data_IF_305963320048
#
_entry.id   IF_305963320048
#
_cell.length_a   1.000
_cell.length_b   1.000
_cell.length_c   1.000
_cell.angle_alpha   90.00
_cell.angle_beta   90.00
_cell.angle_gamma   90.00
#
_symmetry.space_group_name_H-M   'P 1'
#
loop_
_entity.id
_entity.type
_entity.pdbx_description
1 polymer ?
#
# COMPACT_ATOMS: atom_id res chain seq x y z
N UNK A 1 13.98 29.84 -1.85
CA UNK A 1 14.31 29.12 -0.74
C UNK A 1 15.63 28.29 -0.26
N UNK A 2 15.71 27.58 0.74
CA UNK A 2 17.01 27.28 1.49
C UNK A 2 16.75 26.16 0.77
N UNK A 3 17.75 25.34 -0.11
CA UNK A 3 17.22 23.90 -0.60
C UNK A 3 17.28 22.92 0.89
N UNK A 4 16.82 21.94 1.10
CA UNK A 4 16.86 21.47 2.19
C UNK A 4 18.02 20.18 1.81
N UNK A 5 19.20 19.65 2.65
CA UNK A 5 20.31 18.74 2.50
C UNK A 5 20.26 17.83 2.25
N UNK A 6 19.04 17.11 2.58
CA UNK A 6 18.78 15.93 1.57
C UNK A 6 18.21 16.16 -0.18
N UNK A 7 18.10 17.09 -0.39
CA UNK A 7 17.55 17.67 -2.17
C UNK A 7 18.99 17.88 -2.52
N UNK A 8 20.04 18.51 -1.54
CA UNK A 8 21.31 19.28 -2.06
C UNK A 8 21.97 18.51 -3.28
N UNK A 9 22.19 17.01 -2.76
CA UNK A 9 22.80 16.17 -3.85
C UNK A 9 22.29 15.76 -5.32
N UNK A 10 20.89 15.97 -5.21
CA UNK A 10 20.23 15.75 -6.29
C UNK A 10 20.24 17.05 -7.37
N UNK A 11 20.75 18.30 -6.67
CA UNK A 11 21.05 19.82 -7.21
C UNK A 11 22.19 19.86 -7.85
N UNK A 12 23.19 19.21 -7.15
CA UNK A 12 24.67 18.56 -7.73
C UNK A 12 24.73 18.18 -8.71
N UNK A 13 24.24 16.83 -9.30
CA UNK A 13 23.79 15.98 -9.66
C UNK A 13 23.24 16.54 -10.69
N UNK A 14 22.80 17.88 -11.17
CA UNK A 14 21.83 18.28 -12.23
C UNK A 14 20.62 17.71 -12.29
N UNK A 15 19.66 16.61 -11.61
CA UNK A 15 18.11 16.44 -11.34
C UNK A 15 17.77 17.33 -11.23
N UNK A 16 17.51 18.01 -10.09
CA UNK A 16 17.08 19.49 -9.52
C UNK A 16 17.68 20.55 -9.73
N UNK A 17 17.21 22.15 -10.65
CA UNK A 17 17.76 23.15 -10.68
C UNK A 17 17.55 24.24 -9.06
N UNK A 18 16.24 24.08 -8.68
CA UNK A 18 15.84 24.33 -7.74
C UNK A 18 14.68 24.45 -6.86
N UNK A 19 14.54 24.48 -5.55
CA UNK A 19 13.70 24.00 -4.92
C UNK A 19 12.95 25.09 -4.61
N UNK A 20 11.93 25.07 -5.27
CA UNK A 20 10.64 26.26 -5.23
C UNK A 20 9.97 26.68 -3.84
N UNK A 21 9.43 25.45 -3.43
CA UNK A 21 8.46 25.50 -2.36
C UNK A 21 8.54 24.42 -1.42
N UNK A 22 8.22 24.67 0.00
CA UNK A 22 7.61 23.39 0.73
C UNK A 22 6.03 23.30 -0.05
N UNK A 23 5.85 21.74 0.12
CA UNK A 23 4.04 21.67 -0.69
C UNK A 23 3.79 21.26 1.17
N UNK A 24 4.00 20.31 1.56
CA UNK A 24 3.82 19.99 2.84
C UNK A 24 3.92 18.72 3.62
N UNK A 25 4.38 18.93 5.22
CA UNK A 25 5.32 18.10 5.82
C UNK A 25 4.13 16.95 6.51
N UNK A 26 4.05 15.94 6.48
CA UNK A 26 3.45 14.21 7.28
C UNK A 26 4.69 14.28 7.98
N UNK A 27 4.14 13.03 9.01
CA UNK A 27 4.60 12.07 9.97
C UNK A 27 6.04 11.18 9.35
N UNK A 28 5.76 10.69 8.41
CA UNK A 28 6.90 10.00 7.54
C UNK A 28 7.94 10.64 6.35
N UNK A 29 6.83 11.79 5.67
CA UNK A 29 7.80 12.88 4.24
C UNK A 29 7.35 13.90 4.53
N UNK A 30 8.16 14.64 3.80
CA UNK A 30 8.02 16.07 3.31
C UNK A 30 8.22 16.60 1.97
N UNK A 31 7.00 16.90 1.08
CA UNK A 31 6.95 17.41 -0.16
C UNK A 31 7.17 18.43 -0.28
N UNK A 32 8.20 18.34 -1.52
CA UNK A 32 8.74 19.82 -2.00
C UNK A 32 8.45 20.13 -3.33
N UNK A 33 7.81 21.42 -4.04
CA UNK A 33 7.62 21.78 -5.19
C UNK A 33 9.53 21.86 -5.80
N UNK A 34 9.58 21.16 -7.10
CA UNK A 34 10.97 21.53 -6.97
C UNK A 34 11.20 22.08 -9.05
N UNK A 35 11.76 22.54 -9.41
CA UNK A 35 12.39 22.56 -10.81
C UNK A 35 13.42 21.82 -11.28
N UNK A 36 12.80 21.50 -12.29
CA UNK A 36 13.81 20.30 -13.43
C UNK A 36 13.44 20.48 -14.48
N UNK A 37 14.98 21.71 -15.52
CA UNK A 37 14.63 21.98 -16.81
C UNK A 37 13.76 22.89 -17.05
N UNK A 38 12.06 22.92 -17.73
CA UNK A 38 11.44 23.32 -17.92
C UNK A 38 10.18 23.13 -17.21
N UNK A 39 10.42 21.57 -16.31
CA UNK A 39 9.37 21.07 -15.65
C UNK A 39 9.55 21.16 -14.48
N UNK A 40 7.92 21.52 -13.56
CA UNK A 40 8.23 21.57 -11.65
C UNK A 40 7.41 20.08 -11.37
N UNK A 41 7.99 19.56 -11.12
CA UNK A 41 8.04 18.53 -10.46
C UNK A 41 7.50 18.62 -8.65
N UNK A 42 7.49 17.29 -7.86
CA UNK A 42 7.63 17.08 -6.69
C UNK A 42 8.69 16.14 -6.10
N UNK A 43 9.49 16.58 -5.12
CA UNK A 43 10.43 16.03 -4.25
C UNK A 43 9.90 15.16 -2.61
N UNK A 44 9.33 14.43 -2.95
CA UNK A 44 8.54 13.37 -1.39
C UNK A 44 10.28 13.23 -0.76
N UNK A 45 10.40 13.94 0.67
CA UNK A 45 11.98 13.23 1.05
C UNK A 45 11.64 12.37 2.49
N UNK A 46 11.52 11.52 2.19
CA UNK A 46 11.22 10.53 3.70
C UNK A 46 12.28 11.14 4.65
N UNK A 47 11.54 10.45 5.76
CA UNK A 47 11.65 11.20 7.93
C UNK A 47 12.39 10.06 7.77
N UNK A 48 14.03 9.85 8.46
CA UNK A 48 14.38 8.49 9.66
C UNK A 48 13.84 8.09 9.99
N UNK A 49 13.88 6.71 9.82
CA UNK A 49 13.16 5.45 11.19
C UNK A 49 13.17 5.89 12.53
N UNK A 50 13.80 6.57 12.79
CA UNK A 50 14.34 6.79 13.90
C UNK A 50 12.77 7.38 14.77
N UNK A 51 12.28 8.69 13.66
CA UNK A 51 11.21 9.58 14.15
C UNK A 51 9.65 8.64 13.26
N UNK A 52 9.54 7.71 13.04
CA UNK A 52 8.29 7.10 12.37
C UNK A 52 7.53 6.03 13.77
N UNK A 53 6.83 6.84 14.10
CA UNK A 53 6.05 5.69 15.38
C UNK A 53 5.32 4.89 14.77
N UNK A 54 5.92 3.51 14.50
CA UNK A 54 5.20 2.28 13.74
C UNK A 54 4.93 1.94 15.09
N UNK A 55 3.37 1.57 15.23
CA UNK A 55 2.32 0.32 15.61
C UNK A 55 1.83 -0.38 14.83
N UNK A 56 1.99 -0.66 13.31
CA UNK A 56 1.43 -1.05 12.21
C UNK A 56 1.80 -1.48 11.28
N UNK A 57 3.37 -1.11 11.28
CA UNK A 57 4.45 -1.80 10.05
C UNK A 57 4.31 -3.23 9.93
N UNK A 58 3.98 -4.22 10.81
CA UNK A 58 4.14 -5.81 10.48
C UNK A 58 3.62 -6.13 9.71
N UNK A 59 2.19 -5.35 9.48
CA UNK A 59 1.18 -6.06 8.56
C UNK A 59 1.55 -5.57 7.28
N UNK A 60 2.28 -4.40 6.95
CA UNK A 60 2.26 -4.04 5.71
C UNK A 60 3.69 -4.59 5.21
N UNK A 61 4.20 -5.04 5.91
CA UNK A 61 5.71 -6.15 5.87
C UNK A 61 5.77 -7.54 5.10
N UNK A 62 4.43 -8.14 5.38
CA UNK A 62 3.95 -9.59 5.52
C UNK A 62 3.90 -9.96 3.70
N UNK A 63 4.34 -10.49 3.43
CA UNK A 63 4.65 -10.72 1.92
C UNK A 63 5.74 -10.02 0.94
N UNK A 64 6.61 -9.18 1.48
CA UNK A 64 7.81 -8.51 0.76
C UNK A 64 8.53 -9.15 0.78
N UNK A 65 8.73 -10.12 -0.32
CA UNK A 65 10.07 -11.09 -0.25
C UNK A 65 11.08 -10.48 -1.01
N UNK A 66 11.84 -9.99 -0.56
CA UNK A 66 13.56 -9.43 -1.12
C UNK A 66 13.97 -10.86 -2.00
N UNK A 67 14.32 -10.87 -3.77
CA UNK A 67 14.49 -11.52 -3.92
C UNK A 67 15.91 -12.36 -3.64
N UNK A 68 16.85 -11.99 -3.07
CA UNK A 68 17.85 -12.66 -2.51
C UNK A 68 17.73 -13.07 -1.43
N UNK A 69 18.01 -14.28 -1.48
CA UNK A 69 18.26 -14.90 0.18
C UNK A 69 19.11 -14.54 1.04
N UNK A 70 20.46 -14.11 0.51
CA UNK A 70 21.53 -13.74 1.60
C UNK A 70 20.47 -12.30 2.10
N UNK A 71 20.23 -11.17 1.91
CA UNK A 71 20.03 -10.12 2.08
C UNK A 71 18.38 -10.36 3.15
N UNK A 72 17.45 -11.09 3.21
CA UNK A 72 16.28 -12.04 3.88
C UNK A 72 16.88 -12.21 5.08
N UNK A 73 18.06 -12.64 5.33
CA UNK A 73 18.54 -13.28 6.61
C UNK A 73 19.12 -12.54 7.33
N UNK A 74 19.71 -11.04 6.61
CA UNK A 74 20.36 -9.65 7.04
C UNK A 74 19.01 -8.84 7.72
N UNK A 75 17.92 -9.00 7.12
CA UNK A 75 16.91 -8.24 7.80
C UNK A 75 16.20 -9.21 8.96
N UNK A 76 16.20 -10.15 8.65
CA UNK A 76 15.71 -11.19 10.20
C UNK A 76 16.44 -10.87 11.32
N UNK A 77 17.61 -10.74 11.14
CA UNK A 77 18.84 -10.79 12.62
C UNK A 77 18.14 -8.93 13.11
N UNK A 78 17.65 -8.06 12.55
CA UNK A 78 17.61 -6.65 13.08
C UNK A 78 18.90 -5.81 13.25
N UNK A 79 19.65 -6.24 12.22
CA UNK A 79 20.94 -5.66 12.52
C UNK A 79 21.03 -4.01 11.73
N UNK A 80 22.48 -3.24 12.33
CA UNK A 80 22.58 -1.96 12.03
C UNK A 80 22.04 -1.91 10.51
N UNK A 81 22.89 -3.25 9.89
CA UNK A 81 23.04 -2.75 8.14
C UNK A 81 21.69 -3.98 7.49
N UNK A 82 20.77 -4.67 8.41
CA UNK A 82 19.45 -5.30 8.42
C UNK A 82 18.64 -3.93 8.21
N UNK A 83 18.92 -2.66 8.75
CA UNK A 83 17.63 -1.70 8.91
C UNK A 83 18.16 -0.80 8.10
N UNK A 84 19.27 -0.36 7.85
CA UNK A 84 19.90 0.58 6.39
C UNK A 84 19.19 -0.07 5.24
N UNK A 85 19.54 -1.75 4.94
CA UNK A 85 18.74 -2.47 3.81
C UNK A 85 17.12 -2.07 3.47
N UNK A 86 16.72 -2.32 5.47
CA UNK A 86 15.67 -2.05 4.67
C UNK A 86 14.91 -0.54 4.63
N UNK A 87 15.65 0.64 5.17
CA UNK A 87 15.46 1.51 4.83
C UNK A 87 15.61 1.74 3.19
N UNK A 88 16.80 1.65 2.88
CA UNK A 88 16.62 1.34 0.95
C UNK A 88 15.70 0.79 0.42
N UNK A 89 15.13 -0.71 0.42
CA UNK A 89 14.27 -1.07 0.11
C UNK A 89 12.65 -0.74 0.08
N UNK A 90 12.43 0.26 1.33
CA UNK A 90 11.58 0.94 1.91
C UNK A 90 11.59 2.41 0.75
N UNK A 91 12.42 3.42 0.43
CA UNK A 91 12.78 4.37 -0.19
C UNK A 91 12.57 3.68 -1.86
N UNK A 92 12.24 2.09 -2.34
CA UNK A 92 12.46 1.89 -3.41
C UNK A 92 10.73 1.47 -4.01
N UNK A 93 10.48 0.93 -2.73
CA UNK A 93 9.04 0.51 -2.75
C UNK A 93 8.04 1.22 -3.80
N UNK A 94 7.82 2.41 -3.42
CA UNK A 94 6.95 3.33 -3.62
C UNK A 94 7.40 4.01 -4.93
N UNK A 95 8.61 4.13 -5.20
CA UNK A 95 8.72 4.61 -6.81
C UNK A 95 8.72 2.93 -7.13
N UNK A 96 9.28 1.79 -6.88
CA UNK A 96 8.36 0.51 -7.43
C UNK A 96 7.22 0.71 -7.93
N UNK A 97 6.46 0.58 -6.67
CA UNK A 97 4.92 0.50 -7.04
C UNK A 97 4.19 1.95 -8.18
N UNK A 98 4.51 2.50 -8.03
CA UNK A 98 4.75 3.82 -8.98
C UNK A 98 5.00 3.46 -10.23
N UNK A 99 6.18 2.96 -10.99
CA UNK A 99 6.36 2.34 -11.86
C UNK A 99 5.48 1.40 -12.30
N UNK A 100 5.40 0.18 -11.43
CA UNK A 100 4.45 -1.07 -11.69
C UNK A 100 3.09 -0.28 -12.26
N UNK A 101 2.26 0.54 -11.29
CA UNK A 101 0.70 1.05 -11.70
C UNK A 101 0.64 1.90 -12.65
N UNK A 102 1.52 3.17 -13.18
CA UNK A 102 1.94 3.77 -14.55
C UNK A 102 1.89 2.54 -15.54
N UNK A 103 2.52 1.60 -15.88
CA UNK A 103 2.42 0.65 -16.41
C UNK A 103 1.10 -0.39 -16.78
N UNK A 104 0.57 -0.32 -15.97
CA UNK A 104 -0.69 -1.03 -15.31
C UNK A 104 -1.79 -0.16 -16.04
N UNK A 105 -1.76 0.92 -16.36
CA UNK A 105 -2.59 2.29 -16.79
C UNK A 105 -3.11 3.16 -16.00
N UNK A 106 -2.74 2.47 -14.03
CA UNK A 106 -3.31 3.60 -13.32
C UNK A 106 -3.22 4.50 -13.62
N UNK A 107 -4.20 5.58 -12.70
CA UNK A 107 -3.67 7.31 -13.09
C UNK A 107 -3.50 7.32 -11.55
N UNK A 108 -1.69 7.27 -11.47
CA UNK A 108 -0.55 7.72 -10.65
C UNK A 108 0.20 8.83 -11.19
N UNK A 109 1.18 9.75 -10.48
CA UNK A 109 2.43 10.06 -10.43
C UNK A 109 2.82 9.32 -11.26
N UNK A 110 3.85 10.37 -12.28
CA UNK A 110 4.78 9.52 -12.97
C UNK A 110 5.89 9.37 -11.66
N UNK A 111 7.00 8.80 -11.66
CA UNK A 111 7.81 8.78 -10.80
C UNK A 111 9.06 8.50 -12.08
N UNK A 112 10.13 9.66 -11.67
CA UNK A 112 11.06 9.38 -11.86
C UNK A 112 12.46 8.63 -11.37
N UNK A 113 12.10 8.77 -10.19
CA UNK A 113 13.51 7.83 -9.43
C UNK A 113 13.68 8.14 -8.38
N UNK A 114 13.90 7.08 -7.55
CA UNK A 114 14.26 7.53 -6.01
C UNK A 114 15.47 8.01 -5.85
N UNK A 115 16.07 8.59 -5.24
CA UNK A 115 17.58 8.76 -4.93
C UNK A 115 17.82 9.24 -3.63
N UNK A 116 18.89 8.96 -3.08
CA UNK A 116 18.95 9.24 -1.13
C UNK A 116 17.96 8.99 -0.81
N UNK A 117 16.89 9.11 -0.69
CA UNK A 117 15.76 9.20 0.23
C UNK A 117 14.45 9.89 -0.30
N UNK A 118 15.21 10.46 -1.88
CA UNK A 118 14.30 12.00 -2.06
C UNK A 118 13.34 10.49 -3.09
N UNK A 119 11.94 10.49 -3.30
CA UNK A 119 11.40 10.59 -4.94
C UNK A 119 10.92 11.51 -5.35
N UNK A 120 11.50 11.75 -7.02
CA UNK A 120 10.84 12.64 -7.66
C UNK A 120 9.65 12.15 -8.56
N UNK A 121 9.11 12.90 -8.50
CA UNK A 121 7.75 12.24 -9.39
C UNK A 121 7.05 13.79 -9.65
N UNK A 122 6.12 13.65 -10.41
CA UNK A 122 4.95 14.38 -11.40
C UNK A 122 4.33 15.30 -9.74
N UNK A 123 4.43 16.63 -10.17
CA UNK A 123 2.91 17.33 -9.15
C UNK A 123 1.89 17.38 -9.95
N UNK A 124 0.87 16.92 -9.07
CA UNK A 124 -0.50 16.76 -9.69
C UNK A 124 -0.70 18.50 -9.80
N UNK A 125 -1.42 18.86 -10.97
CA UNK A 125 -1.82 20.04 -10.93
C UNK A 125 -3.54 20.03 -11.48
N UNK A 126 -4.05 21.28 -11.06
CA UNK A 126 -5.75 21.74 -11.52
C UNK A 126 -5.07 22.43 -12.85
N UNK A 127 -6.67 22.29 -13.51
CA UNK A 127 -6.34 23.72 -14.64
C UNK A 127 -5.89 24.95 -14.59
N UNK A 128 -5.59 25.52 -13.51
CA UNK A 128 -4.57 25.86 -13.26
C UNK A 128 -3.29 26.47 -13.19
N UNK A 129 -2.71 25.29 -13.02
CA UNK A 129 -1.61 25.41 -12.94
C UNK A 129 -1.08 24.93 -11.10
N UNK A 130 -2.21 25.00 -10.79
CA UNK A 130 -2.25 25.12 -8.92
C UNK A 130 -1.96 23.85 -8.50
N UNK A 131 -1.71 23.36 -7.22
CA UNK A 131 -1.72 21.95 -6.55
C UNK A 131 -3.05 21.44 -7.03
N UNK A 132 -3.74 19.87 -7.11
CA UNK A 132 -4.70 19.85 -7.41
C UNK A 132 -5.41 19.03 -5.90
N UNK A 133 -6.64 19.99 -5.54
CA UNK A 133 -7.41 19.51 -3.93
C UNK A 133 -7.18 18.51 -4.07
N UNK A 134 -7.31 17.69 -3.44
CA UNK A 134 -8.08 16.70 -2.36
C UNK A 134 -9.14 15.90 -2.80
N UNK A 135 -9.67 15.00 -2.83
CA UNK A 135 -10.86 14.33 -3.35
C UNK A 135 -11.94 14.87 -2.48
N UNK A 136 -11.96 14.56 -1.03
CA UNK A 136 -12.60 15.42 -0.18
C UNK A 136 -12.70 17.13 -0.11
N UNK A 137 -12.22 17.93 -1.20
CA UNK A 137 -12.13 19.25 -0.99
C UNK A 137 -13.12 19.58 -2.54
N UNK A 138 -13.50 18.40 -3.30
CA UNK A 138 -13.85 19.04 -4.55
C UNK A 138 -15.76 19.12 -4.09
N UNK A 139 -16.19 19.89 -4.57
CA UNK A 139 -17.85 20.13 -4.73
C UNK A 139 -18.44 19.19 -5.48
N UNK A 140 -19.28 18.05 -4.79
CA UNK A 140 -20.28 17.34 -5.27
C UNK A 140 -21.60 17.25 -5.79
N UNK A 141 -22.20 17.04 -7.14
CA UNK A 141 -22.95 16.26 -7.58
C UNK A 141 -23.18 14.92 -7.58
N UNK A 142 -24.58 14.51 -7.33
CA UNK A 142 -24.97 12.84 -7.64
C UNK A 142 -23.97 12.35 -8.83
N UNK A 143 -24.57 13.02 -10.08
CA UNK A 143 -23.64 12.22 -11.23
C UNK A 143 -22.12 12.47 -11.32
N UNK A 144 -21.45 13.26 -10.71
CA UNK A 144 -19.83 13.06 -10.40
C UNK A 144 -19.50 12.61 -9.32
N UNK A 145 -20.14 12.25 -8.64
CA UNK A 145 -19.57 10.75 -7.40
C UNK A 145 -19.74 9.55 -8.03
N UNK A 146 -21.30 9.32 -8.65
CA UNK A 146 -21.23 8.05 -9.66
C UNK A 146 -20.20 7.64 -10.92
N UNK A 147 -19.94 8.64 -11.53
CA UNK A 147 -18.49 8.73 -12.25
C UNK A 147 -17.14 8.30 -11.77
N UNK A 148 -17.00 9.49 -10.32
CA UNK A 148 -15.62 9.38 -10.08
C UNK A 148 -15.70 8.06 -8.98
N UNK A 149 -16.66 7.66 -8.38
CA UNK A 149 -16.98 5.79 -8.16
C UNK A 149 -16.52 5.56 -8.49
N UNK A 150 -17.17 5.03 -9.96
CA UNK A 150 -16.87 3.87 -11.24
C UNK A 150 -15.83 4.05 -11.55
N UNK A 151 -14.77 5.34 -12.09
CA UNK A 151 -13.87 5.37 -12.40
C UNK A 151 -12.67 4.51 -11.34
N UNK A 152 -13.01 4.87 -10.47
CA UNK A 152 -11.86 4.44 -9.15
C UNK A 152 -12.00 3.19 -8.44
N UNK A 153 -13.10 2.76 -8.95
CA UNK A 153 -13.41 1.07 -8.84
C UNK A 153 -12.37 0.55 -10.20
N UNK A 154 -12.63 1.20 -11.16
CA UNK A 154 -11.19 0.54 -11.85
C UNK A 154 -9.98 1.14 -11.89
N UNK A 155 -10.03 1.96 -11.42
CA UNK A 155 -8.41 1.94 -11.09
C UNK A 155 -8.32 0.85 -9.90
N UNK A 156 -8.75 0.13 -9.01
CA UNK A 156 -8.66 -0.72 -7.96
C UNK A 156 -8.80 -1.71 -8.60
N UNK A 157 -9.18 -2.31 -9.57
CA UNK A 157 -9.26 -3.28 -10.27
C UNK A 157 -8.17 -3.76 -11.05
N UNK A 158 -7.73 -2.33 -12.03
CA UNK A 158 -6.00 -2.31 -12.65
C UNK A 158 -5.04 -2.63 -11.79
N UNK A 159 -5.14 -2.10 -10.59
CA UNK A 159 -3.98 -1.89 -9.45
C UNK A 159 -3.82 -3.39 -8.62
N UNK A 160 -5.32 -4.41 -8.31
CA UNK A 160 -5.52 -5.69 -8.12
C UNK A 160 -4.51 -6.50 -9.56
N UNK A 161 -5.37 -6.53 -10.59
CA UNK A 161 -5.11 -7.03 -11.90
C UNK A 161 -3.17 -7.07 -12.10
N UNK A 162 -2.23 -5.58 -11.62
CA UNK A 162 -1.40 -5.69 -11.65
C UNK A 162 -0.23 -6.60 -10.30
N UNK A 163 -1.41 -7.03 -9.34
CA UNK A 163 -1.27 -8.03 -8.10
C UNK A 163 -0.78 -6.67 -6.95
N UNK A 164 -1.33 -5.59 -6.67
CA UNK A 164 -1.17 -4.61 -5.90
C UNK A 164 -2.30 -4.25 -5.46
N UNK A 165 -2.06 -3.77 -3.91
CA UNK A 165 -3.70 -3.57 -3.57
C UNK A 165 -3.32 -2.22 -2.43
N UNK A 166 -3.28 -1.16 -2.77
CA UNK A 166 -3.07 0.40 -2.12
C UNK A 166 -2.78 0.21 -0.38
N UNK A 167 -3.93 -0.77 0.21
CA UNK A 167 -3.72 -0.98 1.73
C UNK A 167 -4.23 0.10 2.78
N UNK A 168 -3.79 1.06 2.11
CA UNK A 168 -4.92 2.92 2.89
C UNK A 168 -5.76 3.79 1.95
N UNK A 169 -6.54 3.05 0.49
CA UNK A 169 -6.68 4.03 -0.10
C UNK A 169 -8.03 4.75 0.59
N UNK A 170 -8.24 6.38 -0.05
CA UNK A 170 -9.38 6.51 0.91
C UNK A 170 -9.38 8.21 0.18
N UNK A 171 -10.71 9.15 0.39
CA UNK A 171 -10.54 10.69 -0.32
C UNK A 171 -9.40 11.55 0.08
N UNK A 172 -8.93 10.92 1.43
CA UNK A 172 -7.37 12.22 1.59
C UNK A 172 -6.09 11.46 0.56
N UNK A 173 -6.13 10.54 0.37
CA UNK A 173 -4.85 9.90 -0.75
C UNK A 173 -5.32 10.20 -2.78
N UNK A 174 -6.22 10.93 -3.00
CA UNK A 174 -6.85 10.84 -4.05
C UNK A 174 -7.12 12.64 -4.19
N UNK A 175 -6.12 12.75 -5.45
CA UNK A 175 -6.02 13.99 -5.91
C UNK A 175 -6.78 14.37 -7.15
N UNK A 176 -7.29 15.04 -7.64
CA UNK A 176 -8.54 15.73 -8.88
C UNK A 176 -7.35 16.60 -9.65
N UNK A 177 -7.15 15.97 -10.72
CA UNK A 177 -6.36 16.98 -11.98
C UNK A 177 -8.20 17.49 -12.84
N UNK A 178 -7.21 18.02 -14.29
CA UNK A 178 -8.59 18.35 -14.85
C UNK A 178 -8.92 16.97 -15.87
N UNK A 179 -8.33 15.72 -15.59
CA UNK A 179 -8.68 14.98 -16.30
C UNK A 179 -9.43 13.63 -15.16
N UNK A 180 -9.39 14.36 -14.10
CA UNK A 180 -10.20 13.56 -12.33
C UNK A 180 -9.71 13.03 -11.99
N UNK A 181 -9.57 11.99 -10.89
CA UNK A 181 -9.07 11.25 -9.83
C UNK A 181 -7.36 10.53 -10.26
N UNK A 182 -6.34 10.68 -9.39
CA UNK A 182 -5.15 10.47 -9.30
C UNK A 182 -4.85 10.01 -7.78
N UNK A 183 -4.40 8.57 -8.19
CA UNK A 183 -4.56 7.85 -6.73
C UNK A 183 -2.69 7.96 -6.10
N UNK A 184 -2.75 8.54 -4.90
CA UNK A 184 -1.15 9.21 -4.78
C UNK A 184 -0.96 8.14 -3.33
N UNK A 185 -0.19 8.57 -2.46
CA UNK A 185 0.78 7.95 -1.29
C UNK A 185 0.81 6.14 -1.53
N UNK A 186 1.51 6.03 -1.67
CA UNK A 186 1.45 4.46 -2.15
C UNK A 186 2.53 3.57 -0.90
N UNK A 187 2.89 4.11 0.24
CA UNK A 187 4.20 3.43 1.40
C UNK A 187 3.69 2.77 1.76
N UNK A 188 2.67 2.33 1.81
CA UNK A 188 1.31 0.76 2.29
C UNK A 188 1.07 -0.07 1.24
N UNK A 189 1.29 -0.13 0.51
CA UNK A 189 1.11 -0.97 -0.79
C UNK A 189 1.40 -2.26 -0.36
N UNK A 190 0.69 -3.16 -0.80
CA UNK A 190 1.06 -4.45 -0.68
C UNK A 190 0.77 -5.47 -1.92
N UNK A 191 1.63 -6.53 -1.69
CA UNK A 191 1.40 -7.72 -2.90
C UNK A 191 -0.19 -8.47 -2.48
N UNK A 192 -0.65 -8.84 -3.24
CA UNK A 192 -2.35 -8.96 -3.58
C UNK A 192 -2.16 -10.77 -3.15
N UNK A 193 -0.90 -11.44 -3.85
CA UNK A 193 -0.54 -13.09 -3.25
C UNK A 193 0.16 -13.19 -2.84
N UNK A 194 1.12 -12.38 -1.74
CA UNK A 194 2.00 -13.02 -1.09
C UNK A 194 1.15 -12.61 0.40
N UNK A 195 0.09 -11.63 1.34
CA UNK A 195 -0.43 -11.16 1.88
C UNK A 195 -1.86 -11.49 3.03
N UNK A 196 -1.49 -12.59 3.83
CA UNK A 196 -3.04 -13.09 4.16
C UNK A 196 -3.99 -12.09 4.28
N UNK A 197 -3.69 -10.48 4.69
CA UNK A 197 -4.48 -9.74 5.00
C UNK A 197 -5.12 -8.50 3.73
N UNK A 198 -4.45 -9.11 2.42
CA UNK A 198 -5.13 -8.75 1.19
C UNK A 198 -6.30 -8.78 1.03
N UNK A 199 -7.07 -9.91 1.32
CA UNK A 199 -8.63 -9.81 1.26
C UNK A 199 -9.16 -8.57 1.52
N UNK A 200 -8.93 -8.59 3.02
CA UNK A 200 -9.28 -7.62 4.15
C UNK A 200 -9.19 -6.06 3.94
N UNK A 201 -7.38 -5.87 3.15
CA UNK A 201 -6.97 -4.97 2.53
C UNK A 201 -7.56 -3.74 1.64
N UNK A 202 -7.81 -4.85 0.80
CA UNK A 202 -9.02 -4.38 -0.65
C UNK A 202 -10.03 -4.07 -0.37
N UNK A 203 -10.85 -4.83 0.61
CA UNK A 203 -12.76 -5.04 0.89
C UNK A 203 -12.35 -3.29 1.55
N UNK A 204 -11.75 -3.51 2.25
CA UNK A 204 -11.71 -1.81 3.16
C UNK A 204 -11.35 -0.83 2.42
N UNK A 205 -10.67 -0.78 1.65
CA UNK A 205 -9.66 0.16 0.79
C UNK A 205 -11.34 0.37 -0.15
N UNK A 206 -12.43 -0.87 -1.19
CA UNK A 206 -13.18 -0.27 -1.66
C UNK A 206 -14.49 0.02 -0.85
N UNK A 207 -14.45 -0.47 0.85
CA UNK A 207 -14.98 -0.03 1.55
C UNK A 207 -15.09 1.58 2.20
N UNK A 208 -14.25 2.02 1.78
CA UNK A 208 -13.62 3.36 1.79
C UNK A 208 -14.48 4.29 1.42
N UNK A 209 -13.55 4.11 -0.13
CA UNK A 209 -14.44 4.69 -1.20
C UNK A 209 -16.33 4.82 -1.75
N UNK A 210 -16.91 3.69 -1.55
CA UNK A 210 -18.18 3.55 -1.07
C UNK A 210 -19.20 4.38 0.07
N UNK A 211 -18.19 4.15 1.05
CA UNK A 211 -18.75 5.03 2.10
C UNK A 211 -18.50 6.59 1.81
N UNK A 212 -17.69 6.94 1.27
CA UNK A 212 -17.47 8.36 1.42
C UNK A 212 -18.11 8.68 -0.26
N UNK A 213 -18.37 8.20 -1.43
CA UNK A 213 -19.30 8.59 -2.14
C UNK A 213 -20.80 8.00 -1.99
N UNK A 214 -20.95 7.46 -1.63
CA UNK A 214 -22.36 6.94 -0.87
C UNK A 214 -23.10 8.86 0.09
N UNK A 215 -22.59 9.53 0.70
CA UNK A 215 -23.07 10.48 1.43
C UNK A 215 -23.60 11.52 -0.04
N UNK A 216 -23.22 11.46 -1.43
CA UNK A 216 -23.56 12.06 -2.11
C UNK A 216 -24.50 11.19 -3.54
N UNK A 217 -24.31 9.81 -3.11
CA UNK A 217 -25.31 9.09 -3.95
C UNK A 217 -25.57 7.74 -3.39
N UNK A 218 -26.94 8.17 -2.44
CA UNK A 218 -27.13 6.99 -1.42
C UNK A 218 -27.35 5.29 -2.23
N UNK A 219 -27.66 5.58 -3.53
CA UNK A 219 -27.60 4.06 -3.93
C UNK A 219 -26.45 3.01 -3.95
N UNK A 220 -25.11 3.52 -3.39
CA UNK A 220 -23.87 3.02 -3.36
C UNK A 220 -24.04 2.28 -2.01
N UNK A 221 -24.57 2.91 -1.10
CA UNK A 221 -24.22 2.17 0.58
C UNK A 221 -24.51 0.66 0.41
N UNK A 222 -25.19 0.55 -0.27
CA UNK A 222 -26.02 -1.42 -0.48
C UNK A 222 -24.63 -2.44 -1.00
N UNK A 223 -24.31 -1.56 -1.74
CA UNK A 223 -22.85 -2.09 -2.79
C UNK A 223 -21.86 -3.13 -1.98
N UNK A 224 -21.84 -3.99 -3.24
CA UNK A 224 -20.66 -5.03 -2.12
C UNK A 224 -19.43 -5.23 -3.38
N UNK A 225 -19.15 -3.95 -3.90
CA UNK A 225 -17.61 -3.97 -4.88
C UNK A 225 -16.46 -5.07 -4.40
N UNK A 226 -16.07 -4.68 -2.95
CA UNK A 226 -14.83 -5.13 -2.71
C UNK A 226 -14.52 -6.82 -2.40
N UNK A 227 -15.74 -7.45 -2.17
CA UNK A 227 -15.88 -8.17 -2.22
C UNK A 227 -16.41 -9.27 -3.48
N UNK A 228 -16.78 -8.80 -4.63
CA UNK A 228 -17.26 -9.00 -5.77
C UNK A 228 -15.77 -8.84 -6.51
N UNK A 229 -15.06 -7.58 -6.38
CA UNK A 229 -13.53 -8.02 -7.00
C UNK A 229 -12.78 -9.00 -6.09
N UNK A 230 -12.50 -9.04 -5.62
CA UNK A 230 -11.90 -10.11 -4.74
C UNK A 230 -12.26 -11.37 -4.84
N UNK A 231 -13.43 -11.65 -5.21
CA UNK A 231 -13.86 -13.36 -5.37
C UNK A 231 -13.75 -13.58 -6.69
N UNK A 232 -14.00 -12.58 -7.69
CA UNK A 232 -13.70 -12.69 -9.34
C UNK A 232 -11.93 -12.74 -9.25
N UNK A 233 -11.30 -12.05 -8.46
CA UNK A 233 -9.53 -12.30 -8.60
C UNK A 233 -9.27 -13.87 -8.00
N UNK A 234 -9.86 -14.26 -6.79
CA UNK A 234 -9.89 -15.84 -6.53
C UNK A 234 -10.08 -16.89 -7.35
N UNK A 235 -11.33 -16.43 -7.97
CA UNK A 235 -11.76 -17.50 -8.72
C UNK A 235 -10.91 -16.91 -10.54
N UNK A 236 -9.74 -16.39 -10.56
CA UNK A 236 -9.18 -16.10 -12.03
C UNK A 236 -10.11 -15.62 -12.72
N UNK A 237 -10.48 -14.76 -12.57
CA UNK A 237 -11.76 -14.42 -13.47
C UNK A 237 -12.07 -12.93 -13.72
N UNK A 238 -11.03 -12.30 -13.14
CA UNK A 238 -10.61 -10.58 -12.83
C UNK A 238 -9.93 -9.98 -14.26
N UNK A 239 -10.67 -9.10 -14.61
CA UNK A 239 -9.85 -8.49 -16.17
C UNK A 239 -10.19 -7.19 -15.92
N UNK A 240 -9.55 -6.14 -16.17
CA UNK A 240 -9.65 -5.09 -16.59
C UNK A 240 -10.82 -4.49 -16.93
N UNK A 241 -11.39 -5.03 -17.87
CA UNK A 241 -12.97 -5.46 -18.71
C UNK A 241 -13.99 -5.81 -17.74
N UNK A 242 -13.56 -6.66 -16.62
CA UNK A 242 -14.75 -7.51 -16.06
C UNK A 242 -15.95 -6.59 -15.88
N UNK A 243 -16.96 -6.91 -15.60
CA UNK A 243 -18.18 -5.48 -15.16
C UNK A 243 -17.96 -5.72 -14.15
N UNK A 244 -18.41 -5.25 -13.22
CA UNK A 244 -18.95 -5.32 -11.79
C UNK A 244 -20.47 -5.11 -11.29
N UNK A 245 -21.07 -5.44 -10.80
CA UNK A 245 -22.40 -5.63 -10.51
C UNK A 245 -22.79 -4.87 -9.13
N UNK A 246 -21.70 -4.76 -8.37
CA UNK A 246 -22.16 -4.05 -6.71
C UNK A 246 -23.13 -5.56 -5.54
N UNK A 247 -22.86 -6.55 -6.50
CA UNK A 247 -23.94 -7.23 -5.58
C UNK A 247 -22.99 -8.60 -5.73
N UNK A 248 -23.41 -9.23 -4.46
CA UNK A 248 -22.68 -10.70 -4.42
C UNK A 248 -23.62 -11.58 -4.05
N UNK A 249 -24.11 -13.06 -4.66
CA UNK A 249 -24.97 -13.78 -4.07
C UNK A 249 -24.43 -14.34 -2.31
N UNK A 250 -25.93 -14.39 -1.93
CA UNK A 250 -25.33 -14.40 -0.34
C UNK A 250 -24.87 -16.27 -0.66
N UNK A 251 -23.62 -16.78 -0.29
CA UNK A 251 -23.77 -17.97 -0.06
C UNK A 251 -24.15 -18.47 1.77
N UNK A 252 -25.39 -18.57 0.97
CA UNK A 252 -26.34 -19.31 2.52
C UNK A 252 -25.37 -20.67 2.78
N UNK A 253 -24.58 -21.36 1.87
CA UNK A 253 -23.81 -22.87 2.74
C UNK A 253 -23.20 -22.54 4.18
N UNK A 254 -23.76 -23.24 5.25
CA UNK A 254 -23.28 -23.21 6.52
C UNK A 254 -21.77 -23.19 6.52
N UNK A 255 -20.96 -22.31 7.05
CA UNK A 255 -19.58 -22.23 7.31
C UNK A 255 -19.00 -23.74 8.20
N UNK A 256 -18.59 -24.63 7.32
CA UNK A 256 -17.58 -25.68 8.02
C UNK A 256 -16.76 -25.35 9.49
N UNK A 257 -17.65 -25.31 9.93
CA UNK A 257 -16.83 -25.15 11.70
C UNK A 257 -16.52 -26.27 11.91
N UNK A 258 -16.45 -27.15 11.45
CA UNK A 258 -15.66 -28.59 12.06
C UNK A 258 -14.60 -28.88 11.40
N UNK A 259 -14.35 -27.97 9.86
CA UNK A 259 -12.91 -28.54 9.40
C UNK A 259 -12.50 -27.15 10.07
N UNK A 260 -12.64 -26.23 10.61
CA UNK A 260 -11.67 -25.06 11.59
C UNK A 260 -11.32 -25.65 12.51
N UNK A 261 -12.40 -26.07 13.44
CA UNK A 261 -12.35 -26.44 14.79
C UNK A 261 -10.81 -27.61 14.99
N UNK A 262 -11.22 -28.39 13.69
CA UNK A 262 -10.03 -29.67 13.41
C UNK A 262 -8.61 -29.21 13.10
N UNK A 263 -8.46 -28.16 12.38
CA UNK A 263 -7.14 -27.27 12.26
C UNK A 263 -6.77 -26.54 13.26
N UNK A 264 -7.25 -25.91 14.16
CA UNK A 264 -7.20 -25.20 15.40
C UNK A 264 -6.80 -26.27 16.73
N UNK A 265 -6.99 -27.34 16.69
CA UNK A 265 -6.95 -28.66 17.84
C UNK A 265 -5.64 -28.75 17.00
N UNK A 266 -5.35 -29.16 15.56
CA UNK A 266 -4.51 -29.48 15.29
C UNK A 266 -3.00 -28.52 15.57
N UNK A 267 -3.41 -27.57 15.55
CA UNK A 267 -2.08 -26.50 16.30
C UNK A 267 -1.88 -27.01 17.43
N UNK A 268 -3.00 -26.83 18.36
CA UNK A 268 -2.82 -26.92 19.94
C UNK A 268 -2.25 -28.18 20.28
N UNK A 269 -2.42 -29.40 19.23
CA UNK A 269 -1.85 -30.47 20.13
C UNK A 269 0.14 -30.13 19.58
N UNK A 270 0.09 -29.73 18.44
CA UNK A 270 1.61 -29.30 18.20
C UNK A 270 2.49 -28.20 19.12
N UNK A 271 1.65 -27.37 19.41
CA UNK A 271 2.45 -26.54 20.47
C UNK A 271 1.93 -27.28 21.92
N UNK A 272 1.52 -28.07 22.27
CA UNK A 272 1.64 -29.36 23.46
C UNK A 272 2.73 -29.94 23.12
N UNK A 273 2.81 -30.82 22.34
CA UNK A 273 3.96 -31.59 21.71
C UNK A 273 5.32 -30.39 21.88
N UNK A 274 5.41 -29.18 21.43
CA UNK A 274 6.53 -28.91 21.36
C UNK A 274 6.99 -28.05 22.81
N UNK A 275 5.74 -27.88 23.74
CA UNK A 275 6.06 -27.27 25.36
C UNK A 275 6.52 -28.54 26.27
N UNK A 276 6.04 -29.72 25.83
CA UNK A 276 6.15 -31.12 26.72
C UNK A 276 7.70 -31.29 26.08
N UNK A 277 7.94 -31.19 24.73
CA UNK A 277 9.76 -31.66 24.22
C UNK A 277 10.42 -30.70 25.05
N UNK A 278 10.22 -29.38 25.32
CA UNK A 278 11.30 -28.42 25.81
C UNK A 278 11.09 -28.56 27.56
N UNK A 279 10.15 -28.97 28.00
CA UNK A 279 10.31 -29.14 29.38
C UNK A 279 11.14 -30.19 29.77
N UNK A 280 10.77 -31.50 28.69
CA UNK A 280 11.79 -32.44 29.11
C UNK A 280 13.38 -32.45 28.54
N UNK A 281 13.65 -31.29 27.86
CA UNK A 281 15.37 -30.93 27.13
C UNK A 281 15.56 -30.09 28.43
N UNK A 282 14.69 -29.53 29.60
CA UNK A 282 15.07 -28.86 30.75
C UNK A 282 15.07 -29.59 32.11
N UNK A 283 14.37 -31.01 31.90
CA UNK A 283 14.77 -32.02 33.31
C UNK A 283 14.86 -33.16 32.75
N UNK A 284 15.87 -33.41 31.75
CA UNK A 284 16.63 -34.84 31.42
C UNK A 284 16.30 -36.01 32.33
N UNK A 285 15.58 -37.08 32.43
CA UNK A 285 15.37 -38.26 33.28
C UNK A 285 16.81 -38.50 33.70
N UNK A 286 16.98 -38.83 35.38
CA UNK A 286 17.62 -38.97 36.00
C UNK A 286 18.90 -40.19 35.39
N UNK A 287 20.01 -40.42 35.01
CA UNK A 287 20.43 -41.73 34.28
C UNK A 287 20.51 -42.66 34.97
N UNK A 288 20.45 -43.69 34.63
CA UNK A 288 20.42 -44.64 35.54
C UNK A 288 21.25 -45.05 36.36
N UNK A 289 21.50 -45.31 37.65
CA UNK A 289 22.90 -45.52 38.57
C UNK A 289 23.36 -46.65 37.69
N UNK A 290 24.32 -46.80 37.57
CA UNK A 290 25.19 -48.37 36.81
C UNK A 290 25.64 -48.99 38.25
N UNK A 291 25.38 -49.71 38.45
CA UNK A 291 25.43 -50.67 39.49
C UNK A 291 26.12 -51.98 38.94
#
# INVERSE_FOLDING_TARGET
MKTPKRIQPLVEEGLVDEVIRQLMSGKEATVYVVRCGDQVRCAKVYKEANQRNFRNAVVYQEGRKVKNSRQARAMEKGSRYGRKMQEEVWQTAEADALFRLARAGVRVPQAYGCYEGVLLMDLVTDVNGDVAPRLQEVEWDEKLALEYHAFLLHQVVLMLCAGMIHGDLSEYNILVDEHGPVIIDLPQAVDAAGNNSAQVMLERDVDNLTTFFSTFAPQLADTQYGKEIWNLYKAGQLTPETPLTGKIEVDNRPADVRTVMREIERVRREEEARQLYLKDLKNPPAKPDNF
#
